data_IF_892660814346
#
_entry.id   IF_892660814346
#
_cell.length_a   1.000
_cell.length_b   1.000
_cell.length_c   1.000
_cell.angle_alpha   90.00
_cell.angle_beta   90.00
_cell.angle_gamma   90.00
#
_symmetry.space_group_name_H-M   'P 1'
#
loop_
_entity.id
_entity.type
_entity.pdbx_description
1 polymer ?
#
# COMPACT_ATOMS: atom_id res chain seq x y z
N UNK A 1 29.16 16.95 -16.87
CA UNK A 1 27.68 17.06 -16.69
C UNK A 1 26.87 15.93 -16.65
N UNK A 2 27.39 14.90 -17.81
CA UNK A 2 26.94 13.33 -18.13
C UNK A 2 26.77 12.43 -16.51
N UNK A 3 27.67 13.34 -15.15
CA UNK A 3 27.40 12.29 -13.99
C UNK A 3 26.70 13.26 -13.52
N UNK A 4 26.20 14.17 -13.61
CA UNK A 4 25.03 14.50 -12.58
C UNK A 4 23.41 14.08 -13.17
N UNK A 5 23.45 13.87 -14.55
CA UNK A 5 22.52 13.12 -15.08
C UNK A 5 21.93 11.91 -14.62
N UNK A 6 23.25 11.07 -14.68
CA UNK A 6 23.29 9.75 -14.14
C UNK A 6 22.54 9.65 -12.54
N UNK A 7 23.33 10.50 -11.49
CA UNK A 7 22.81 10.29 -10.52
C UNK A 7 21.64 10.50 -10.26
N UNK A 8 21.15 11.83 -11.02
CA UNK A 8 19.66 12.21 -11.16
C UNK A 8 18.40 11.42 -11.36
N UNK A 9 18.59 10.20 -12.59
CA UNK A 9 17.59 9.49 -13.06
C UNK A 9 17.66 8.78 -12.05
N UNK A 10 18.26 7.45 -11.47
CA UNK A 10 17.74 6.89 -10.56
C UNK A 10 16.84 7.33 -9.44
N UNK A 11 17.01 8.91 -9.14
CA UNK A 11 16.38 8.97 -8.25
C UNK A 11 14.82 9.31 -8.87
N UNK A 12 14.89 10.40 -9.53
CA UNK A 12 13.04 10.31 -10.54
C UNK A 12 12.96 9.09 -11.05
N UNK A 13 13.60 8.16 -11.56
CA UNK A 13 12.55 6.70 -11.34
C UNK A 13 12.34 6.35 -10.09
N UNK A 14 12.65 6.38 -9.47
CA UNK A 14 12.35 5.80 -7.54
C UNK A 14 10.94 6.61 -7.31
N UNK A 15 11.17 8.02 -7.38
CA UNK A 15 9.70 8.84 -7.07
C UNK A 15 8.75 8.68 -7.98
N UNK A 16 9.21 8.49 -9.50
CA UNK A 16 7.68 8.48 -10.05
C UNK A 16 6.79 6.92 -10.01
N UNK A 17 8.06 5.49 -9.87
CA UNK A 17 7.80 4.77 -9.48
C UNK A 17 7.13 4.25 -7.95
N UNK A 18 7.32 5.35 -7.20
CA UNK A 18 7.01 5.01 -5.44
C UNK A 18 5.97 5.74 -5.88
N UNK A 19 5.69 6.93 -6.15
CA UNK A 19 4.16 7.52 -6.59
C UNK A 19 3.06 6.84 -7.26
N UNK A 20 3.69 6.13 -8.08
CA UNK A 20 2.06 5.50 -9.13
C UNK A 20 2.03 4.40 -8.26
N UNK A 21 2.88 3.57 -7.78
CA UNK A 21 2.27 2.46 -6.94
C UNK A 21 1.67 2.94 -5.85
N UNK A 22 2.09 4.03 -4.76
CA UNK A 22 1.11 4.61 -4.07
C UNK A 22 0.09 4.72 -4.23
N UNK A 23 -0.16 5.68 -5.44
CA UNK A 23 -1.40 6.34 -5.91
C UNK A 23 -2.10 4.83 -6.37
N UNK A 24 -1.71 3.83 -7.06
CA UNK A 24 -2.05 2.39 -7.41
C UNK A 24 -3.08 1.66 -6.07
N UNK A 25 -2.07 1.71 -4.50
CA UNK A 25 -2.40 1.81 -3.96
C UNK A 25 -3.59 1.93 -2.99
N UNK A 26 -3.50 3.18 -2.68
CA UNK A 26 -4.70 4.12 -2.27
C UNK A 26 -5.79 4.02 -3.25
N UNK A 27 -5.98 4.00 -4.44
CA UNK A 27 -7.04 3.94 -5.39
C UNK A 27 -7.91 2.39 -5.43
N UNK A 28 -6.90 1.25 -5.09
CA UNK A 28 -7.40 0.17 -4.83
C UNK A 28 -8.17 -0.19 -3.41
N UNK A 29 -7.82 0.93 -2.32
CA UNK A 29 -7.90 0.46 -0.84
C UNK A 29 -9.31 1.62 -0.71
N UNK A 30 -9.47 2.46 -1.65
CA UNK A 30 -10.70 3.53 -1.71
C UNK A 30 -11.43 2.75 -2.61
N UNK A 31 -11.54 2.09 -3.77
CA UNK A 31 -12.46 1.15 -4.48
C UNK A 31 -12.88 0.39 -3.32
N UNK A 32 -12.40 -0.57 -2.72
CA UNK A 32 -12.75 -1.26 -1.90
C UNK A 32 -13.57 -1.05 -1.13
N UNK A 33 -13.21 -0.09 -0.11
CA UNK A 33 -14.16 0.53 0.65
C UNK A 33 -15.34 1.45 0.09
N UNK A 34 -15.32 2.10 -1.30
CA UNK A 34 -16.79 2.81 -1.75
C UNK A 34 -17.37 1.88 -2.69
N UNK A 35 -16.93 0.75 -3.41
CA UNK A 35 -17.93 0.47 -4.60
C UNK A 35 -18.30 -1.00 -3.85
N UNK A 36 -16.69 -1.99 -3.68
CA UNK A 36 -16.96 -3.15 -3.37
C UNK A 36 -17.91 -3.83 -2.05
N UNK A 37 -17.36 -3.14 -0.70
CA UNK A 37 -18.05 -3.38 0.46
C UNK A 37 -19.70 -3.15 0.43
N UNK A 38 -20.00 -1.90 -0.10
CA UNK A 38 -21.53 -1.61 -0.53
C UNK A 38 -22.27 -2.63 -1.09
N UNK A 39 -21.92 -3.63 -2.32
CA UNK A 39 -22.36 -4.53 -2.82
C UNK A 39 -22.26 -5.81 -2.31
N UNK A 40 -21.06 -5.77 -1.81
CA UNK A 40 -21.19 -6.91 -1.09
C UNK A 40 -21.79 -7.28 -0.40
N UNK A 41 -22.48 -6.02 0.79
CA UNK A 41 -23.10 -5.45 2.08
C UNK A 41 -24.79 -5.73 1.34
N UNK A 42 -24.92 -5.96 0.41
CA UNK A 42 -26.59 -6.07 -0.42
C UNK A 42 -26.64 -7.60 -0.54
N UNK A 43 -25.46 -8.60 -0.60
CA UNK A 43 -25.67 -9.62 -1.02
C UNK A 43 -26.55 -11.14 0.10
N UNK A 44 -27.46 -11.29 -0.71
CA UNK A 44 -27.69 -12.90 0.50
C UNK A 44 -26.10 -13.47 1.37
N UNK A 45 -26.20 -13.62 2.56
CA UNK A 45 -25.09 -13.91 3.81
C UNK A 45 -24.14 -14.75 3.16
N UNK A 46 -24.91 -16.05 2.05
CA UNK A 46 -23.61 -17.16 1.73
C UNK A 46 -23.17 -16.67 0.51
N UNK A 47 -23.85 -15.71 -0.12
CA UNK A 47 -23.09 -15.38 -1.28
C UNK A 47 -22.02 -14.08 -1.28
N UNK A 48 -22.44 -13.17 0.23
CA UNK A 48 -21.50 -12.03 1.21
C UNK A 48 -20.20 -12.69 1.24
N UNK A 49 -20.36 -14.15 2.02
CA UNK A 49 -18.96 -14.50 2.98
C UNK A 49 -18.18 -14.61 1.81
N UNK A 50 -19.10 -15.62 0.53
CA UNK A 50 -17.82 -15.86 -0.76
C UNK A 50 -16.97 -15.04 -1.81
N UNK A 51 -18.27 -13.62 -1.88
CA UNK A 51 -17.77 -12.49 -2.44
C UNK A 51 -16.30 -12.12 -1.83
N UNK A 52 -16.85 -11.61 -0.35
CA UNK A 52 -15.88 -11.28 0.79
C UNK A 52 -14.44 -12.24 0.48
N UNK A 53 -14.51 -13.81 0.71
CA UNK A 53 -13.06 -14.62 0.56
C UNK A 53 -12.62 -14.09 -0.32
N UNK A 54 -13.08 -14.00 -2.07
CA UNK A 54 -13.04 -14.05 -3.01
C UNK A 54 -11.58 -12.61 -3.20
N UNK A 55 -12.71 -11.46 -2.48
CA UNK A 55 -11.93 -9.96 -2.35
C UNK A 55 -10.93 -10.29 -1.59
N UNK A 56 -11.12 -10.60 -0.24
CA UNK A 56 -9.83 -10.59 0.55
C UNK A 56 -8.94 -11.52 -0.20
N UNK A 57 -8.98 -12.56 -0.75
CA UNK A 57 -7.61 -13.20 -0.77
C UNK A 57 -6.93 -12.86 -2.33
N UNK A 58 -7.78 -12.12 -2.86
CA UNK A 58 -7.10 -11.55 -4.27
C UNK A 58 -6.18 -10.25 -4.02
N UNK A 59 -7.03 -9.39 -2.77
CA UNK A 59 -6.35 -7.96 -2.25
C UNK A 59 -5.18 -8.58 -1.22
N UNK A 60 -5.09 -9.65 -0.98
CA UNK A 60 -3.97 -10.13 -0.05
C UNK A 60 -2.60 -10.69 -1.09
N UNK A 61 -2.72 -11.10 -2.25
CA UNK A 61 -2.03 -11.39 -3.04
C UNK A 61 -1.06 -10.41 -3.65
N UNK A 62 -1.76 -9.67 -4.01
CA UNK A 62 -1.00 -7.93 -5.15
C UNK A 62 -0.79 -6.96 -3.83
N UNK A 63 -1.32 -6.85 -2.59
CA UNK A 63 -1.44 -5.72 -2.63
C UNK A 63 -0.50 -5.63 -1.85
N UNK A 64 0.46 -6.74 -0.39
CA UNK A 64 1.36 -6.37 -0.11
C UNK A 64 2.82 -6.14 -0.60
N UNK A 65 2.97 -7.19 -1.63
CA UNK A 65 4.05 -6.85 -2.17
C UNK A 65 3.76 -5.71 -2.84
N UNK A 66 2.88 -4.92 -3.25
CA UNK A 66 3.17 -3.62 -4.40
C UNK A 66 3.59 -2.12 -3.11
N UNK A 67 2.82 -2.50 -1.73
CA UNK A 67 2.98 -1.81 -0.41
C UNK A 67 5.06 -1.79 -0.03
N UNK A 68 4.65 -3.23 -0.46
CA UNK A 68 6.76 -3.29 0.01
C UNK A 68 7.70 -2.51 -1.18
N UNK A 69 6.93 -2.87 -2.49
CA UNK A 69 7.83 -1.93 -3.58
C UNK A 69 7.48 0.06 -3.20
N UNK A 70 6.93 0.06 -2.68
CA UNK A 70 5.99 1.56 -2.98
C UNK A 70 7.41 2.33 -1.48
N UNK A 71 7.01 1.64 -0.55
CA UNK A 71 7.87 1.45 0.73
C UNK A 71 9.63 1.52 0.94
N UNK A 72 9.72 0.56 -0.30
CA UNK A 72 11.37 0.28 -0.65
C UNK A 72 11.58 1.78 -1.32
N UNK A 73 11.05 1.89 -2.31
CA UNK A 73 11.13 3.05 -3.16
C UNK A 73 11.55 4.41 -2.51
N UNK A 74 10.26 4.31 -1.44
CA UNK A 74 10.69 5.89 -0.74
C UNK A 74 11.54 5.50 0.20
N UNK A 75 12.07 4.71 1.07
CA UNK A 75 12.87 4.51 1.65
C UNK A 75 14.59 4.62 1.15
N UNK A 76 14.99 4.33 0.17
CA UNK A 76 15.64 4.60 -0.85
C UNK A 76 16.15 6.02 -1.53
N UNK A 77 14.40 6.73 -1.18
CA UNK A 77 14.56 8.42 -1.79
C UNK A 77 15.24 9.08 -0.36
N UNK A 78 14.17 8.35 0.72
CA UNK A 78 14.85 9.17 2.12
C UNK A 78 16.45 8.81 2.66
N UNK A 79 17.42 7.68 2.34
CA UNK A 79 18.74 7.56 1.77
C UNK A 79 19.33 8.48 1.35
N UNK A 80 18.84 9.03 0.18
CA UNK A 80 19.17 9.56 -0.95
C UNK A 80 19.36 10.97 -0.34
N UNK A 81 18.38 11.51 0.24
CA UNK A 81 17.59 13.08 0.77
C UNK A 81 18.76 13.40 2.25
N UNK A 82 19.50 12.39 2.37
CA UNK A 82 20.65 12.57 3.87
C UNK A 82 21.46 13.66 3.71
N UNK A 83 21.13 14.76 3.42
CA UNK A 83 22.41 15.95 3.72
C UNK A 83 21.90 16.64 5.01
N UNK A 84 23.25 17.28 5.32
CA UNK A 84 23.27 18.12 6.32
C UNK A 84 22.69 19.82 6.07
N UNK A 85 21.64 19.74 5.04
CA UNK A 85 20.83 20.74 5.38
C UNK A 85 19.39 21.19 5.67
N UNK A 86 18.79 21.76 6.36
CA UNK A 86 17.40 22.16 7.05
C UNK A 86 16.26 21.26 5.92
N UNK A 87 16.55 21.86 4.57
CA UNK A 87 16.04 21.42 3.35
C UNK A 87 15.61 19.97 3.21
N UNK A 88 17.10 19.51 3.70
CA UNK A 88 17.03 18.01 3.29
C UNK A 88 16.32 16.89 4.30
N UNK A 89 16.10 17.77 6.12
CA UNK A 89 15.76 16.79 6.52
C UNK A 89 14.11 16.58 6.53
N UNK A 90 13.75 17.93 6.45
CA UNK A 90 12.04 17.34 5.53
C UNK A 90 11.97 16.73 4.76
N UNK A 91 13.05 16.58 3.18
CA UNK A 91 12.51 15.32 2.65
C UNK A 91 12.81 14.02 3.05
N UNK A 92 13.85 13.81 3.71
CA UNK A 92 14.19 12.76 4.75
C UNK A 92 13.10 12.01 5.47
N UNK A 93 12.74 13.60 6.35
CA UNK A 93 11.38 12.60 6.65
C UNK A 93 10.20 12.40 6.30
N UNK A 94 9.82 13.48 5.37
CA UNK A 94 8.60 13.11 4.05
C UNK A 94 8.79 11.56 3.70
N UNK A 95 9.55 11.41 3.15
CA UNK A 95 10.01 10.03 2.42
C UNK A 95 9.87 9.00 3.74
N UNK A 96 10.08 8.75 4.44
CA UNK A 96 10.58 7.86 5.88
C UNK A 96 8.79 7.84 6.10
N UNK A 97 7.88 8.83 6.41
CA UNK A 97 6.91 8.73 6.48
C UNK A 97 6.03 8.17 5.53
N UNK A 98 5.62 8.51 4.11
CA UNK A 98 5.67 8.03 2.74
C UNK A 98 6.16 6.03 3.33
N UNK A 99 7.40 5.88 3.28
CA UNK A 99 7.52 4.97 3.42
C UNK A 99 6.73 4.07 4.38
N UNK A 100 6.70 4.42 5.43
CA UNK A 100 5.95 3.79 6.92
C UNK A 100 4.33 3.45 5.99
N UNK A 101 3.84 4.61 6.14
CA UNK A 101 2.24 4.76 5.52
C UNK A 101 2.04 3.72 4.58
N UNK A 102 2.59 3.42 3.76
CA UNK A 102 2.74 2.53 2.24
C UNK A 102 2.91 0.91 2.81
N UNK A 103 4.02 1.32 4.24
CA UNK A 103 4.08 -0.20 4.72
C UNK A 103 3.04 -1.02 5.96
N UNK A 104 2.45 0.12 6.33
CA UNK A 104 1.42 0.19 7.45
C UNK A 104 -0.04 -0.94 7.38
N UNK A 105 -0.46 -1.35 5.44
CA UNK A 105 -1.47 -2.01 5.16
C UNK A 105 -1.18 -3.09 5.81
N UNK A 106 0.05 -4.02 6.00
CA UNK A 106 -0.15 -5.37 6.73
C UNK A 106 -0.02 -5.00 8.32
N UNK A 107 0.55 -4.28 9.27
CA UNK A 107 -0.17 -4.27 10.66
C UNK A 107 -1.40 -4.06 11.10
N UNK A 108 -2.04 -2.68 10.21
CA UNK A 108 -3.55 -2.63 10.06
C UNK A 108 -3.72 -4.11 9.68
N UNK A 109 -4.19 -4.55 8.82
CA UNK A 109 -4.71 -5.73 8.28
C UNK A 109 -4.95 -6.78 9.86
N UNK A 110 -3.58 -6.80 10.38
CA UNK A 110 -3.28 -7.91 11.25
C UNK A 110 -3.87 -7.53 13.00
N UNK A 111 -4.39 -6.24 12.91
CA UNK A 111 -4.56 -5.66 14.20
C UNK A 111 -5.79 -5.37 14.45
N UNK A 112 -6.39 -5.30 13.23
CA UNK A 112 -7.75 -4.21 12.76
C UNK A 112 -8.91 -5.15 12.43
N UNK A 113 -8.18 -6.08 11.50
CA UNK A 113 -9.00 -6.89 10.43
C UNK A 113 -8.81 -8.38 10.84
N UNK A 114 -7.84 -9.18 11.27
CA UNK A 114 -7.57 -10.44 11.64
C UNK A 114 -8.79 -11.06 12.24
N UNK A 115 -9.19 -10.53 13.28
CA UNK A 115 -10.50 -11.39 13.91
C UNK A 115 -11.65 -10.84 13.33
N UNK A 116 -12.05 -10.15 12.30
CA UNK A 116 -13.13 -10.19 11.34
C UNK A 116 -12.69 -10.95 10.58
N UNK A 117 -11.64 -11.08 9.82
CA UNK A 117 -11.47 -11.73 8.32
C UNK A 117 -11.47 -13.34 8.79
N UNK A 118 -11.43 -13.51 10.41
CA UNK A 118 -11.15 -15.11 11.18
C UNK A 118 -13.12 -15.60 10.91
N UNK A 119 -14.23 -14.29 11.16
CA UNK A 119 -15.48 -15.27 11.04
C UNK A 119 -15.59 -15.09 10.06
N UNK A 120 -15.40 -14.19 9.11
CA UNK A 120 -15.85 -13.81 7.64
C UNK A 120 -15.58 -15.02 6.29
N UNK A 121 -14.15 -15.79 6.69
CA UNK A 121 -13.66 -16.69 6.01
C UNK A 121 -14.02 -17.25 6.55
N UNK A 122 -14.28 -18.40 7.91
CA UNK A 122 -14.54 -18.98 8.01
C UNK A 122 -16.38 -19.64 7.86
N UNK A 123 -17.25 -18.60 8.09
CA UNK A 123 -18.16 -18.83 7.72
C UNK A 123 -18.53 -19.03 6.02
N UNK A 124 -17.64 -18.90 5.47
CA UNK A 124 -17.55 -18.98 3.81
C UNK A 124 -17.21 -20.42 3.69
N UNK A 125 -17.23 -21.20 4.43
CA UNK A 125 -16.53 -22.78 4.09
C UNK A 125 -18.10 -23.88 4.61
N UNK A 126 -19.22 -22.84 5.43
CA UNK A 126 -20.65 -23.76 5.70
C UNK A 126 -21.16 -23.15 4.43
#
# INVERSE_FOLDING_TARGET
>A
MADLVQTQLPIRLAQTMGLTTAGLLAGASFSFSLVALPRILESPTPLLLQQWKNLYTSGKSFMPPLALLSSSLFFYLASQARSRSPSSADRFWGYVAAGVLALSIVPYTLVFMSGTNARLLGGGER
#
